data_IF_627923730186
#
_entry.id   IF_627923730186
#
_cell.length_a   1.000
_cell.length_b   1.000
_cell.length_c   1.000
_cell.angle_alpha   90.00
_cell.angle_beta   90.00
_cell.angle_gamma   90.00
#
_symmetry.space_group_name_H-M   'P 1'
#
loop_
_entity.id
_entity.type
_entity.pdbx_description
1 polymer ?
#
# COMPACT_ATOMS: atom_id res chain seq x y z
N UNK A 1 12.16 -2.91 -2.03
CA UNK A 1 12.38 -1.60 -1.13
C UNK A 1 11.05 -1.06 -0.55
N UNK A 2 11.24 -0.79 0.87
CA UNK A 2 10.45 -0.28 1.42
C UNK A 2 10.44 1.89 2.17
N UNK A 3 9.05 2.31 1.22
CA UNK A 3 9.24 3.79 0.99
C UNK A 3 8.02 3.96 2.36
N UNK A 4 8.33 4.64 2.71
CA UNK A 4 7.73 5.48 4.11
C UNK A 4 7.66 6.71 4.72
N UNK A 5 7.14 8.32 4.23
CA UNK A 5 7.37 9.42 5.07
C UNK A 5 6.62 8.37 6.42
N UNK A 6 7.44 9.11 7.57
CA UNK A 6 7.15 8.92 8.89
C UNK A 6 5.37 9.25 8.86
N UNK A 7 4.04 9.24 9.79
CA UNK A 7 3.22 9.30 10.17
C UNK A 7 2.58 10.61 9.38
N UNK A 8 3.29 11.80 9.05
CA UNK A 8 2.99 12.97 8.39
C UNK A 8 2.99 12.80 6.86
N UNK A 9 3.02 11.98 6.44
CA UNK A 9 2.90 11.66 4.71
C UNK A 9 4.12 12.52 4.08
N UNK A 10 3.67 12.83 2.59
CA UNK A 10 4.26 14.04 1.50
C UNK A 10 3.53 15.09 1.28
N UNK A 11 4.09 16.36 1.45
CA UNK A 11 2.88 17.36 1.14
C UNK A 11 2.51 17.15 -0.42
N UNK A 12 1.08 17.34 -0.87
CA UNK A 12 1.01 17.65 -2.41
C UNK A 12 1.25 18.58 -3.25
N UNK A 13 2.60 18.88 -2.92
CA UNK A 13 3.20 20.03 -4.02
C UNK A 13 4.49 19.50 -4.77
N UNK A 14 4.79 20.34 -5.03
CA UNK A 14 6.04 20.42 -6.21
C UNK A 14 7.31 19.47 -5.74
N UNK A 15 7.49 20.21 -4.18
CA UNK A 15 8.35 19.39 -3.81
C UNK A 15 8.37 18.05 -3.03
N UNK A 16 7.04 17.92 -2.85
CA UNK A 16 6.83 15.96 -2.49
C UNK A 16 6.85 15.48 -3.41
N UNK A 17 6.32 15.62 -5.16
CA UNK A 17 6.43 14.89 -6.03
C UNK A 17 7.84 15.00 -6.54
N UNK A 18 8.99 16.13 -6.22
CA UNK A 18 10.37 15.90 -6.75
C UNK A 18 10.94 15.15 -5.50
N UNK A 19 10.54 14.90 -4.35
CA UNK A 19 11.17 14.03 -3.61
C UNK A 19 10.70 12.45 -3.98
N UNK A 20 9.19 12.43 -4.45
CA UNK A 20 9.05 11.13 -4.94
C UNK A 20 9.65 10.22 -6.25
N UNK A 21 9.96 11.27 -7.29
CA UNK A 21 10.37 11.34 -8.13
C UNK A 21 11.72 11.39 -8.61
N UNK A 22 12.83 11.70 -7.25
CA UNK A 22 14.31 11.36 -6.77
C UNK A 22 14.16 10.13 -6.26
N UNK A 23 13.49 9.46 -5.57
CA UNK A 23 13.32 7.95 -4.99
C UNK A 23 13.48 7.16 -6.13
N UNK A 24 12.31 7.26 -6.93
CA UNK A 24 11.57 6.63 -7.91
C UNK A 24 12.83 6.14 -8.75
N UNK A 25 13.73 7.40 -9.29
CA UNK A 25 14.46 7.39 -10.37
C UNK A 25 15.53 6.44 -9.67
N UNK A 26 15.90 6.75 -8.50
CA UNK A 26 17.16 6.08 -7.66
C UNK A 26 16.93 4.47 -7.53
N UNK A 27 15.38 4.04 -7.47
CA UNK A 27 15.27 2.67 -7.52
C UNK A 27 15.16 1.77 -8.32
N UNK A 28 15.00 2.52 -9.76
CA UNK A 28 15.29 2.50 -11.18
C UNK A 28 16.36 1.90 -11.64
N UNK A 29 17.03 2.81 -11.02
CA UNK A 29 19.01 2.48 -11.27
C UNK A 29 18.93 1.67 -10.27
N UNK A 30 18.36 0.72 -8.98
CA UNK A 30 18.66 -0.07 -8.91
C UNK A 30 18.05 -1.71 -9.24
N UNK A 31 17.61 -1.35 -10.13
CA UNK A 31 16.14 -2.82 -10.60
C UNK A 31 14.94 -2.87 -9.40
N UNK A 32 14.91 -1.91 -8.96
CA UNK A 32 13.56 -2.49 -8.29
C UNK A 32 12.67 -3.11 -8.76
N UNK A 33 11.85 -3.91 -8.60
CA UNK A 33 10.72 -4.29 -9.02
C UNK A 33 9.24 -4.42 -8.18
N UNK A 34 9.72 -3.81 -6.95
CA UNK A 34 8.64 -3.88 -5.88
C UNK A 34 8.79 -3.21 -4.90
N UNK A 35 7.41 -2.52 -4.49
CA UNK A 35 8.20 -1.17 -3.16
C UNK A 35 6.68 -1.94 -2.61
N UNK A 36 6.76 -1.84 -1.44
CA UNK A 36 5.90 -1.62 0.19
C UNK A 36 5.98 -0.25 0.53
N UNK A 37 4.89 0.45 0.84
CA UNK A 37 4.56 2.07 0.87
C UNK A 37 4.18 1.87 2.31
N UNK A 38 4.68 2.31 3.51
CA UNK A 38 4.08 1.73 4.77
C UNK A 38 2.92 3.40 4.69
N UNK A 39 2.75 3.40 6.00
CA UNK A 39 1.40 4.71 6.56
C UNK A 39 0.89 5.45 5.81
N UNK A 40 0.66 4.96 5.07
CA UNK A 40 -0.16 5.73 3.45
C UNK A 40 -2.15 4.79 3.22
N UNK A 41 -2.31 3.54 3.81
CA UNK A 41 -3.38 3.59 3.32
C UNK A 41 -4.31 3.19 4.63
N UNK A 42 -4.19 3.62 5.36
CA UNK A 42 -5.30 3.86 6.50
C UNK A 42 -4.74 4.60 7.60
N UNK A 43 -5.70 5.82 8.04
CA UNK A 43 -6.00 6.50 9.34
C UNK A 43 -4.76 7.43 9.29
N UNK A 44 -4.33 8.27 8.67
CA UNK A 44 -5.73 8.54 7.38
C UNK A 44 -5.06 8.17 6.05
N UNK A 45 -6.49 7.94 5.19
CA UNK A 45 -6.08 7.33 3.89
C UNK A 45 -5.61 8.60 3.00
N UNK A 46 -3.86 8.24 2.82
CA UNK A 46 -3.36 9.44 1.82
C UNK A 46 -3.47 9.32 0.41
N UNK A 47 -4.71 9.88 0.35
CA UNK A 47 -5.10 9.82 -1.66
C UNK A 47 -4.15 10.45 -2.41
N UNK A 48 -3.21 11.94 -1.68
CA UNK A 48 -2.74 12.54 -2.48
C UNK A 48 -1.07 11.96 -2.85
N UNK A 49 -0.47 11.17 -1.59
CA UNK A 49 0.51 10.69 -1.64
C UNK A 49 0.79 9.60 -2.67
N UNK A 50 -0.22 8.44 -2.32
CA UNK A 50 -0.37 7.50 -3.36
C UNK A 50 -0.31 8.16 -4.73
N UNK A 51 -1.24 9.00 -5.35
CA UNK A 51 -1.28 9.65 -6.53
C UNK A 51 0.09 10.10 -6.82
N UNK A 52 0.94 10.75 -6.00
CA UNK A 52 2.14 11.18 -6.51
C UNK A 52 3.78 10.16 -6.32
N UNK A 53 3.22 9.15 -5.50
CA UNK A 53 4.08 7.87 -5.54
C UNK A 53 3.90 7.31 -7.13
N UNK A 54 2.43 7.06 -7.43
CA UNK A 54 2.08 6.29 -8.15
C UNK A 54 3.09 6.99 -9.82
N UNK A 55 2.27 8.17 -9.96
CA UNK A 55 2.84 9.03 -11.10
C UNK A 55 4.87 8.93 -11.34
N UNK A 56 5.58 9.12 -10.04
CA UNK A 56 7.00 8.69 -10.36
C UNK A 56 7.55 7.89 -10.43
N UNK A 57 6.44 6.27 -9.97
CA UNK A 57 7.09 5.13 -10.67
C UNK A 57 6.61 5.04 -11.78
N UNK A 58 5.93 5.38 -12.76
CA UNK A 58 5.78 6.00 -14.06
C UNK A 58 6.76 6.74 -14.81
N UNK A 59 7.24 7.87 -13.88
CA UNK A 59 7.73 9.17 -14.45
C UNK A 59 9.32 7.99 -14.62
N UNK A 60 9.74 7.15 -13.42
CA UNK A 60 10.69 6.56 -13.58
C UNK A 60 11.32 5.74 -14.60
N UNK A 61 10.38 5.21 -15.11
CA UNK A 61 10.38 4.18 -16.96
C UNK A 61 10.56 2.36 -16.30
N UNK A 62 10.73 2.37 -15.42
CA UNK A 62 11.02 0.80 -15.24
C UNK A 62 9.37 0.74 -14.42
N UNK A 63 8.81 -0.62 -14.34
CA UNK A 63 7.50 -1.01 -13.76
C UNK A 63 8.19 -1.49 -12.85
N UNK A 64 7.26 -1.38 -11.44
CA UNK A 64 7.54 -1.46 -10.44
C UNK A 64 6.21 -1.83 -9.25
N UNK A 65 5.96 -2.96 -8.80
CA UNK A 65 4.55 -2.90 -8.02
C UNK A 65 4.38 -2.28 -6.97
N UNK A 66 3.37 -1.73 -6.82
CA UNK A 66 2.98 -1.07 -5.30
C UNK A 66 2.34 -1.71 -4.69
N UNK A 67 2.85 -1.78 -3.26
CA UNK A 67 1.91 -2.47 -2.51
C UNK A 67 1.73 -1.78 -1.23
N UNK A 68 0.85 -1.32 -0.74
CA UNK A 68 0.09 -0.51 0.25
C UNK A 68 0.11 -0.95 1.32
N UNK A 69 0.84 -0.20 2.60
CA UNK A 69 0.39 -0.33 4.09
C UNK A 69 0.36 0.60 4.89
N UNK A 70 -0.12 0.47 5.90
CA UNK A 70 -0.92 -0.81 6.86
C UNK A 70 -2.41 -0.47 6.51
N UNK A 71 -3.11 -1.35 6.51
CA UNK A 71 -4.21 -1.52 6.44
C UNK A 71 -4.91 -1.27 7.94
N UNK A 72 -6.22 -1.28 7.90
CA UNK A 72 -7.47 -1.88 6.58
C UNK A 72 -7.65 -0.54 5.74
N UNK A 73 -7.22 -0.55 5.01
CA UNK A 73 -7.88 0.52 3.45
C UNK A 73 -9.28 0.36 3.12
N UNK A 74 -9.47 1.17 3.29
CA UNK A 74 -11.25 1.45 3.11
C UNK A 74 -11.58 1.23 1.72
N UNK A 75 -13.09 0.49 1.41
CA UNK A 75 -13.51 -0.06 0.38
C UNK A 75 -14.38 0.80 -0.65
N UNK A 76 -14.49 1.98 0.01
CA UNK A 76 -14.99 3.06 -0.99
C UNK A 76 -13.91 3.86 -1.82
N UNK A 77 -12.64 3.31 -1.34
CA UNK A 77 -11.16 3.90 -2.16
C UNK A 77 -10.94 2.75 -3.51
N UNK A 78 -11.63 2.05 -3.37
CA UNK A 78 -11.19 0.62 -4.62
C UNK A 78 -11.00 1.74 -6.02
N UNK A 79 -12.01 2.53 -6.45
CA UNK A 79 -11.63 3.01 -7.67
C UNK A 79 -10.18 3.93 -7.66
N UNK A 80 -9.78 4.12 -6.63
CA UNK A 80 -8.73 4.68 -6.75
C UNK A 80 -7.54 4.09 -6.84
N UNK A 81 -7.64 3.03 -5.96
CA UNK A 81 -6.46 1.91 -5.10
C UNK A 81 -6.33 1.10 -7.00
N UNK A 82 -7.35 0.89 -7.90
CA UNK A 82 -6.99 -0.14 -9.02
C UNK A 82 -5.97 0.93 -10.09
N UNK A 83 -6.27 2.55 -10.25
CA UNK A 83 -5.49 3.34 -10.75
C UNK A 83 -4.45 3.61 -9.97
N UNK A 84 -3.49 3.34 -9.25
CA UNK A 84 -2.43 3.76 -8.31
C UNK A 84 -1.79 2.75 -7.80
N UNK A 85 -2.26 1.59 -7.70
CA UNK A 85 -1.79 0.76 -6.65
C UNK A 85 -1.93 -0.78 -7.34
N UNK A 86 -0.99 -1.89 -7.14
CA UNK A 86 -1.41 -3.43 -7.41
C UNK A 86 -2.11 -3.99 -6.51
N UNK A 87 -1.43 -3.83 -5.41
CA UNK A 87 -2.08 -4.31 -4.10
C UNK A 87 -2.10 -3.72 -2.42
N UNK A 88 -3.12 -3.59 -1.61
CA UNK A 88 -3.25 -3.01 -0.89
C UNK A 88 -3.74 -3.68 0.63
N UNK A 89 -3.38 -3.11 1.59
CA UNK A 89 -3.11 -4.11 3.16
C UNK A 89 -4.70 -3.94 3.47
N UNK A 90 -5.46 -5.16 3.88
CA UNK A 90 -6.96 -5.11 4.00
C UNK A 90 -6.95 -5.27 5.78
N UNK A 91 -5.72 -5.12 6.50
CA UNK A 91 -5.70 -5.66 7.83
C UNK A 91 -4.71 -4.74 8.02
N UNK A 92 -4.17 -3.91 9.72
CA UNK A 92 -3.67 -4.28 10.39
C UNK A 92 -2.27 -5.72 10.30
N UNK A 93 -1.62 -4.93 10.83
CA UNK A 93 -0.36 -6.37 10.96
C UNK A 93 -0.69 -7.77 11.30
N UNK A 94 -0.71 -8.80 10.82
CA UNK A 94 -0.94 -10.16 11.19
C UNK A 94 0.38 -10.85 11.89
N UNK A 95 0.34 -11.36 13.24
CA UNK A 95 1.07 -12.18 13.93
C UNK A 95 0.93 -13.75 13.78
N UNK A 96 1.75 -14.35 14.37
CA UNK A 96 1.69 -15.55 14.57
C UNK A 96 0.75 -16.37 15.70
N UNK A 97 -0.46 -16.15 15.72
CA UNK A 97 -1.77 -15.92 16.78
C UNK A 97 -2.67 -15.90 16.08
N UNK A 98 -3.84 -16.84 15.92
CA UNK A 98 -5.22 -17.98 15.84
C UNK A 98 -5.94 -16.22 15.63
N UNK A 99 -6.45 -15.77 17.02
CA UNK A 99 -7.27 -14.87 17.28
C UNK A 99 -6.67 -13.32 17.55
N UNK A 100 -6.70 -12.37 17.36
CA UNK A 100 -6.78 -11.34 18.46
C UNK A 100 -8.11 -10.51 18.53
N UNK A 101 -8.19 -10.05 19.90
CA UNK A 101 -9.22 -9.25 20.02
C UNK A 101 -8.86 -7.92 19.85
N UNK A 102 -7.37 -6.99 19.82
CA UNK A 102 -6.88 -5.81 19.49
C UNK A 102 -7.22 -5.33 18.31
N UNK A 103 -7.24 -3.99 17.82
CA UNK A 103 -6.96 -3.46 16.68
C UNK A 103 -5.57 -3.52 16.16
N UNK A 104 -4.54 -4.22 16.49
CA UNK A 104 -3.43 -4.64 16.42
C UNK A 104 -2.63 -5.28 17.69
N UNK A 105 -2.23 -6.63 17.24
CA UNK A 105 -1.85 -7.32 15.89
C UNK A 105 -3.02 -7.49 15.60
N UNK A 106 -3.37 -8.07 14.37
CA UNK A 106 -4.29 -9.17 14.12
C UNK A 106 -3.90 -10.62 13.71
N UNK A 107 -4.84 -11.58 14.15
CA UNK A 107 -4.37 -12.90 14.05
C UNK A 107 -5.28 -13.51 12.90
N UNK A 108 -5.07 -14.83 12.52
CA UNK A 108 -5.05 -15.41 10.73
C UNK A 108 -6.68 -14.94 10.84
N UNK A 109 -7.35 -15.99 12.12
CA UNK A 109 -8.85 -16.02 12.13
C UNK A 109 -9.45 -14.80 12.03
N UNK A 110 -9.08 -13.70 12.03
CA UNK A 110 -9.32 -12.31 12.08
C UNK A 110 -9.26 -12.37 10.74
N UNK A 111 -8.60 -12.51 9.33
CA UNK A 111 -8.34 -11.67 8.28
C UNK A 111 -9.64 -12.89 7.49
N UNK A 112 -10.29 -13.67 7.81
CA UNK A 112 -11.38 -14.81 6.88
C UNK A 112 -12.51 -13.45 6.35
N UNK A 113 -13.36 -12.74 7.84
CA UNK A 113 -14.00 -12.06 7.45
C UNK A 113 -13.85 -10.72 6.06
N UNK A 114 -12.53 -10.46 6.49
CA UNK A 114 -12.11 -9.34 5.67
C UNK A 114 -11.56 -9.96 4.26
N UNK A 115 -11.01 -10.96 4.21
CA UNK A 115 -10.89 -11.75 3.00
C UNK A 115 -12.42 -11.96 1.97
N UNK A 116 -12.93 -12.51 2.11
CA UNK A 116 -14.08 -12.52 2.40
C UNK A 116 -15.21 -11.83 1.82
N UNK A 117 -14.72 -9.67 2.00
CA UNK A 117 -15.52 -9.01 1.56
C UNK A 117 -14.74 -8.37 0.13
N UNK A 118 -13.09 -9.02 0.69
CA UNK A 118 -12.29 -8.18 -0.85
C UNK A 118 -12.37 -9.00 -2.17
N UNK A 119 -12.45 -10.49 -1.62
CA UNK A 119 -12.48 -11.70 -2.72
C UNK A 119 -13.16 -10.99 -4.16
N UNK A 120 -13.75 -11.26 -3.91
CA UNK A 120 -14.87 -10.40 -5.29
C UNK A 120 -14.29 -9.30 -5.63
N UNK A 121 -13.63 -8.93 -5.48
CA UNK A 121 -12.89 -7.38 -6.26
C UNK A 121 -11.52 -7.62 -6.46
N UNK A 122 -10.62 -8.82 -6.03
CA UNK A 122 -9.73 -9.36 -6.69
C UNK A 122 -9.84 -9.21 -8.31
N UNK A 123 -9.00 -8.86 -9.03
CA UNK A 123 -8.34 -9.05 -10.47
C UNK A 123 -6.73 -9.16 -10.95
N UNK A 124 -6.70 -9.79 -12.14
CA UNK A 124 -5.36 -9.28 -12.25
C UNK A 124 -4.85 -7.89 -12.05
N UNK A 125 -3.61 -7.65 -11.45
CA UNK A 125 -2.63 -6.41 -11.20
C UNK A 125 -3.48 -5.84 -10.16
N UNK A 126 -4.17 -6.23 -9.50
CA UNK A 126 -5.22 -5.32 -8.59
C UNK A 126 -5.80 -6.43 -7.65
N UNK A 127 -4.54 -6.77 -5.74
CA UNK A 127 -4.84 -7.52 -4.66
C UNK A 127 -5.25 -7.16 -3.82
N UNK A 128 -6.08 -7.14 -2.97
CA UNK A 128 -6.45 -7.35 -1.51
C UNK A 128 -5.70 -8.12 -0.93
N UNK A 129 -4.43 -7.71 0.26
CA UNK A 129 -3.75 -8.43 0.61
C UNK A 129 -3.37 -8.34 2.44
N UNK A 130 -3.68 -9.49 2.85
CA UNK A 130 -4.00 -9.79 4.15
C UNK A 130 -3.24 -9.98 5.14
N UNK A 131 -1.91 -9.57 4.45
CA UNK A 131 -0.10 -9.73 5.18
C UNK A 131 0.62 -10.78 5.11
N UNK A 132 1.70 -10.79 5.26
CA UNK A 132 2.24 -11.95 5.21
C UNK A 132 1.99 -13.01 6.27
N UNK A 133 2.21 -14.37 5.67
CA UNK A 133 2.12 -15.61 6.04
C UNK A 133 3.27 -15.30 7.03
N UNK A 134 2.58 -15.81 8.44
CA UNK A 134 2.54 -16.26 9.75
C UNK A 134 2.97 -17.37 10.23
#
# INVERSE_FOLDING_TARGET
>A
MYVGPHNDGVADNAAGQAYYDSILRLYARWHVDFIKVDCISSRPYAAADIRMLAHAVRAAGRPMVISLSPGPTPLDKLAQLRRDANMWRISNDVWDVWRSKSAFPQGVANQFGRLARWAPLARPGHWPDADMLA
#
